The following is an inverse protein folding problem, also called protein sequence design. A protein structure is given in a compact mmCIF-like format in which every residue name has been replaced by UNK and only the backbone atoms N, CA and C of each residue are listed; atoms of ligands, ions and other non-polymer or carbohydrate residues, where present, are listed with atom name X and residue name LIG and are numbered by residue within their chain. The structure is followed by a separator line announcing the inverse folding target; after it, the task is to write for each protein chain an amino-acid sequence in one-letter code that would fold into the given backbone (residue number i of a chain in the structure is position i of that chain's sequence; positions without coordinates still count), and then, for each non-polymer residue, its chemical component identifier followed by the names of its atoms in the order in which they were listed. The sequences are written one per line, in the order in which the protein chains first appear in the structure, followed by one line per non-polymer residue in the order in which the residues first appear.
data_IF_663173907640
#
_entry.id   IF_663173907640
#
_cell.length_a   1.000
_cell.length_b   1.000
_cell.length_c   1.000
_cell.angle_alpha   90.00
_cell.angle_beta   90.00
_cell.angle_gamma   90.00
#
_symmetry.space_group_name_H-M   'P 1'
#
loop_
_entity.id
_entity.type
_entity.pdbx_description
1 polymer ?
#
# COMPACT_ATOMS: atom_id res chain seq x y z
N UNK A 1 56.20 54.50 -10.00
CA UNK A 1 57.17 53.55 -10.86
C UNK A 1 56.22 52.21 -10.35
N UNK A 2 56.19 52.18 -11.69
CA UNK A 2 55.64 50.74 -12.31
C UNK A 2 54.82 49.15 -11.14
N UNK A 3 53.61 48.78 -11.29
CA UNK A 3 52.80 48.29 -12.20
C UNK A 3 53.50 46.50 -12.11
N UNK A 4 52.61 45.81 -11.72
CA UNK A 4 52.14 44.51 -12.59
C UNK A 4 51.45 43.67 -11.40
N UNK A 5 50.22 43.47 -12.26
CA UNK A 5 49.36 42.45 -11.43
C UNK A 5 49.34 41.16 -12.02
N UNK A 6 49.15 40.24 -10.91
CA UNK A 6 49.09 39.00 -10.89
C UNK A 6 47.84 37.91 -10.48
N UNK A 7 46.79 38.06 -10.70
CA UNK A 7 46.22 36.67 -11.42
C UNK A 7 46.20 35.72 -10.44
N UNK A 8 45.22 35.96 -8.89
CA UNK A 8 44.29 34.38 -9.03
C UNK A 8 44.75 33.27 -9.68
N UNK A 9 45.04 32.71 -9.49
CA UNK A 9 44.41 30.90 -9.44
C UNK A 9 44.05 30.29 -8.91
N UNK A 10 42.86 29.95 -8.99
CA UNK A 10 42.22 28.83 -7.95
C UNK A 10 42.00 28.05 -8.66
N UNK A 11 42.96 27.00 -8.44
CA UNK A 11 42.90 25.45 -8.85
C UNK A 11 41.50 24.75 -8.17
N UNK A 12 40.47 24.74 -9.16
CA UNK A 12 39.81 23.86 -9.01
C UNK A 12 39.59 22.47 -9.47
N UNK A 13 40.06 21.40 -8.41
CA UNK A 13 40.02 20.04 -8.33
C UNK A 13 38.48 19.84 -9.49
N UNK A 14 38.55 19.91 -10.30
CA UNK A 14 36.83 19.01 -10.67
C UNK A 14 37.62 17.87 -11.12
N UNK A 15 36.95 16.94 -9.82
CA UNK A 15 36.46 15.36 -9.96
C UNK A 15 35.41 15.28 -10.82
N UNK A 16 35.93 15.21 -12.23
CA UNK A 16 35.01 14.37 -12.98
C UNK A 16 34.74 13.10 -12.96
N UNK A 17 34.12 12.66 -11.43
CA UNK A 17 33.84 11.33 -11.73
C UNK A 17 32.40 11.18 -12.88
N UNK A 18 33.25 10.42 -13.88
CA UNK A 18 32.54 10.19 -15.10
C UNK A 18 31.63 8.97 -14.20
N UNK A 19 30.03 9.50 -13.87
CA UNK A 19 28.99 8.72 -13.78
C UNK A 19 28.84 7.87 -14.77
N UNK A 20 29.05 6.72 -15.24
CA UNK A 20 29.12 6.03 -16.34
C UNK A 20 27.11 6.22 -16.18
N UNK A 21 26.66 6.49 -17.59
CA UNK A 21 24.73 6.26 -16.86
C UNK A 21 24.46 5.41 -17.00
N UNK A 22 24.15 5.13 -15.38
CA UNK A 22 22.94 3.76 -15.16
C UNK A 22 22.27 3.88 -15.89
N UNK A 23 21.99 2.78 -16.75
CA UNK A 23 20.80 2.00 -17.65
C UNK A 23 19.84 2.41 -16.85
N UNK A 24 19.00 3.84 -16.97
CA UNK A 24 17.59 4.01 -16.67
C UNK A 24 16.90 2.46 -16.95
N UNK A 25 16.80 2.01 -15.50
CA UNK A 25 15.96 0.86 -15.54
C UNK A 25 14.36 1.38 -14.87
N UNK A 26 14.02 2.61 -15.29
CA UNK A 26 12.88 2.92 -15.16
C UNK A 26 12.08 2.18 -16.76
N UNK A 27 10.79 1.67 -16.47
CA UNK A 27 10.13 0.76 -16.97
C UNK A 27 10.51 -0.14 -17.84
N UNK A 28 10.58 -1.36 -16.86
CA UNK A 28 9.77 -2.22 -17.68
C UNK A 28 9.11 -1.66 -18.80
N UNK A 29 9.03 -2.06 -20.30
CA UNK A 29 7.61 -1.67 -21.65
C UNK A 29 6.55 -2.69 -20.52
N UNK A 30 6.18 -2.63 -19.88
CA UNK A 30 5.14 -3.38 -19.48
C UNK A 30 3.78 -2.73 -20.54
N UNK A 31 3.80 -3.51 -21.39
CA UNK A 31 3.06 -3.59 -22.69
C UNK A 31 1.65 -2.36 -22.25
N UNK A 32 1.37 -1.78 -22.36
CA UNK A 32 0.41 -0.46 -22.31
C UNK A 32 -0.98 -1.31 -21.45
N UNK A 33 -1.09 -0.89 -20.77
CA UNK A 33 -2.82 -1.42 -20.46
C UNK A 33 -3.94 -0.80 -20.85
N UNK A 34 -3.98 -0.77 -21.94
CA UNK A 34 -4.70 0.48 -22.72
C UNK A 34 -6.36 -0.61 -22.11
N UNK A 35 -7.05 0.70 -21.20
CA UNK A 35 -8.24 0.47 -21.41
C UNK A 35 -8.74 1.11 -21.96
N UNK A 36 -9.40 0.99 -22.97
CA UNK A 36 -10.23 1.74 -24.05
C UNK A 36 -11.61 2.06 -23.73
N UNK A 37 -12.03 1.62 -22.43
CA UNK A 37 -13.32 2.00 -21.76
C UNK A 37 -13.67 2.09 -20.79
N UNK A 38 -14.13 3.29 -19.97
CA UNK A 38 -14.32 2.91 -18.53
C UNK A 38 -15.06 1.92 -17.81
N UNK A 39 -16.34 1.16 -19.01
CA UNK A 39 -16.70 0.23 -18.22
C UNK A 39 -16.38 -1.56 -18.54
N UNK A 40 -15.79 -2.33 -18.04
CA UNK A 40 -15.04 -3.62 -17.56
C UNK A 40 -16.39 -4.29 -17.54
N UNK A 41 -15.78 -5.74 -18.11
CA UNK A 41 -16.56 -6.92 -18.43
C UNK A 41 -15.61 -7.85 -17.49
N UNK A 42 -16.06 -9.15 -17.02
CA UNK A 42 -15.53 -10.57 -16.45
C UNK A 42 -15.24 -10.62 -17.74
N UNK A 43 -13.40 -11.53 -17.33
CA UNK A 43 -12.74 -12.14 -18.21
C UNK A 43 -13.50 -13.65 -18.24
N UNK A 44 -14.39 -14.24 -17.73
CA UNK A 44 -15.24 -14.93 -18.02
C UNK A 44 -16.29 -14.92 -16.89
N UNK A 45 -17.59 -15.89 -17.06
CA UNK A 45 -18.58 -15.93 -16.10
C UNK A 45 -18.80 -17.56 -16.15
N UNK A 46 -19.04 -17.92 -15.14
CA UNK A 46 -19.88 -19.01 -14.72
C UNK A 46 -21.06 -19.19 -13.98
N UNK A 47 -21.93 -19.88 -14.09
CA UNK A 47 -23.54 -19.92 -13.64
C UNK A 47 -23.97 -20.98 -13.18
N UNK A 48 -24.33 -21.45 -11.60
CA UNK A 48 -25.12 -21.83 -10.95
C UNK A 48 -25.94 -21.84 -10.44
N UNK A 49 -27.10 -23.44 -10.15
CA UNK A 49 -28.45 -23.32 -9.48
C UNK A 49 -28.09 -23.23 -8.39
N UNK A 50 -29.15 -21.83 -7.55
CA UNK A 50 -29.62 -21.83 -6.48
C UNK A 50 -30.92 -21.93 -5.59
N UNK A 51 -30.72 -22.91 -4.58
CA UNK A 51 -31.91 -23.42 -4.04
C UNK A 51 -32.89 -22.27 -3.46
N UNK A 52 -32.44 -21.09 -3.91
CA UNK A 52 -33.48 -20.43 -3.29
C UNK A 52 -34.09 -19.00 -4.59
N UNK A 53 -33.90 -19.27 -5.23
CA UNK A 53 -34.59 -18.32 -6.53
C UNK A 53 -34.42 -17.03 -6.38
N UNK A 54 -32.93 -16.41 -5.85
CA UNK A 54 -32.56 -15.36 -5.51
C UNK A 54 -31.72 -15.12 -6.72
N UNK A 55 -31.62 -13.63 -7.08
CA UNK A 55 -30.38 -13.61 -8.21
C UNK A 55 -29.09 -13.02 -7.57
N UNK A 56 -28.07 -13.97 -7.76
CA UNK A 56 -26.53 -13.32 -6.50
C UNK A 56 -25.77 -13.17 -7.74
N UNK A 57 -24.81 -12.31 -7.68
CA UNK A 57 -23.03 -12.17 -8.46
C UNK A 57 -22.26 -12.18 -7.11
N UNK A 58 -21.40 -12.93 -7.91
CA UNK A 58 -19.94 -13.34 -7.16
C UNK A 58 -19.11 -12.82 -7.71
N UNK A 59 -18.04 -11.91 -7.22
CA UNK A 59 -16.97 -11.38 -8.13
C UNK A 59 -15.78 -13.02 -7.62
N UNK A 60 -15.16 -13.05 -8.33
CA UNK A 60 -13.68 -13.78 -8.46
C UNK A 60 -12.77 -13.24 -9.12
N UNK A 61 -11.92 -12.76 -8.44
CA UNK A 61 -10.43 -12.63 -8.81
C UNK A 61 -9.71 -13.64 -8.64
N UNK A 62 -8.82 -14.24 -10.05
CA UNK A 62 -7.77 -15.03 -9.98
C UNK A 62 -6.47 -14.14 -10.26
N UNK A 63 -5.49 -14.34 -9.19
CA UNK A 63 -4.01 -14.12 -8.78
C UNK A 63 -3.38 -14.55 -9.86
N UNK A 64 -2.50 -13.76 -10.06
CA UNK A 64 -1.09 -14.36 -11.04
C UNK A 64 -0.12 -15.97 -10.57
N UNK A 65 -0.67 -15.96 -9.34
CA UNK A 65 -0.34 -17.32 -8.60
C UNK A 65 -1.44 -18.67 -8.44
N UNK A 66 -2.45 -18.03 -9.44
CA UNK A 66 -3.50 -19.12 -9.06
C UNK A 66 -4.35 -19.38 -8.09
N UNK A 67 -3.97 -18.52 -7.02
CA UNK A 67 -4.95 -18.04 -5.94
C UNK A 67 -6.43 -17.28 -6.09
N UNK A 68 -7.66 -17.83 -5.80
CA UNK A 68 -8.80 -17.47 -6.34
C UNK A 68 -9.46 -16.76 -4.66
N UNK A 69 -9.68 -15.38 -4.71
CA UNK A 69 -10.40 -14.53 -3.94
C UNK A 69 -11.40 -14.39 -4.33
N UNK A 70 -12.58 -14.56 -3.38
CA UNK A 70 -13.92 -14.00 -3.73
C UNK A 70 -14.31 -12.48 -3.02
N UNK A 71 -14.34 -11.99 -3.69
CA UNK A 71 -14.68 -10.42 -3.37
C UNK A 71 -15.82 -9.73 -2.98
N UNK A 72 -16.18 -9.40 -1.35
CA UNK A 72 -17.34 -9.45 -0.54
C UNK A 72 -18.11 -7.59 -1.01
N UNK A 73 -18.82 -7.59 -0.76
CA UNK A 73 -19.70 -6.28 -0.87
C UNK A 73 -19.48 -4.90 -1.99
N UNK A 74 -19.36 -5.76 -3.39
CA UNK A 74 -19.86 -5.08 -4.16
C UNK A 74 -21.04 -4.75 -4.81
N UNK A 75 -21.51 -3.49 -4.80
CA UNK A 75 -23.04 -2.87 -4.54
C UNK A 75 -23.38 -2.63 -6.16
N UNK A 76 -24.12 -4.48 -6.23
CA UNK A 76 -24.81 -4.76 -7.82
C UNK A 76 -25.99 -4.28 -8.01
N UNK A 77 -26.00 -3.29 -8.79
CA UNK A 77 -27.43 -3.24 -9.67
C UNK A 77 -28.05 -3.95 -10.51
N UNK A 78 -28.57 -5.18 -10.65
CA UNK A 78 -29.42 -6.58 -11.52
C UNK A 78 -30.68 -5.47 -11.75
N UNK A 79 -30.80 -5.56 -13.52
CA UNK A 79 -31.36 -5.69 -13.70
C UNK A 79 -31.90 -7.05 -15.17
N UNK A 80 -32.91 -7.80 -14.05
CA UNK A 80 -33.16 -9.28 -14.52
C UNK A 80 -33.94 -9.16 -16.08
N UNK A 81 -34.87 -8.04 -16.10
CA UNK A 81 -35.12 -7.75 -17.65
C UNK A 81 -34.10 -7.90 -18.85
N UNK A 82 -33.38 -7.20 -18.83
CA UNK A 82 -32.03 -7.10 -19.57
C UNK A 82 -30.89 -8.01 -19.60
N UNK A 83 -30.87 -8.69 -18.70
CA UNK A 83 -30.05 -10.21 -17.84
C UNK A 83 -28.86 -9.50 -17.88
N UNK A 84 -28.52 -8.19 -17.38
CA UNK A 84 -27.38 -7.58 -16.88
C UNK A 84 -27.66 -6.97 -14.97
N UNK A 85 -25.93 -7.03 -14.84
CA UNK A 85 -25.66 -6.26 -13.67
C UNK A 85 -24.59 -5.21 -13.91
N UNK A 86 -24.67 -4.29 -13.00
CA UNK A 86 -23.79 -3.19 -13.22
C UNK A 86 -23.59 -2.76 -11.55
N UNK A 87 -22.00 -2.22 -11.68
CA UNK A 87 -21.72 -1.52 -10.14
C UNK A 87 -20.86 -0.55 -11.11
N UNK A 88 -20.68 0.78 -10.42
CA UNK A 88 -19.86 2.00 -10.18
C UNK A 88 -18.80 1.62 -9.31
N UNK A 89 -17.21 1.65 -9.72
CA UNK A 89 -16.46 1.54 -8.52
C UNK A 89 -15.80 2.66 -7.51
N UNK A 90 -16.72 3.22 -7.14
CA UNK A 90 -16.81 4.79 -6.41
C UNK A 90 -18.15 4.43 -5.36
N UNK A 91 -17.08 4.63 -4.26
CA UNK A 91 -18.37 5.00 -2.88
C UNK A 91 -17.78 6.31 -1.91
N UNK A 92 -18.29 6.41 -0.99
CA UNK A 92 -17.87 7.27 -0.24
C UNK A 92 -16.34 7.71 0.33
N UNK A 93 -16.01 6.70 0.70
CA UNK A 93 -14.00 6.56 0.79
C UNK A 93 -13.50 6.13 -0.42
N UNK A 94 -13.60 5.33 -1.58
CA UNK A 94 -12.78 5.57 -2.55
C UNK A 94 -13.44 6.20 -4.00
N UNK A 95 -12.98 6.56 -4.68
CA UNK A 95 -13.34 5.86 -6.40
C UNK A 95 -12.19 5.73 -7.36
N UNK A 96 -12.13 4.86 -8.34
CA UNK A 96 -11.20 4.03 -9.30
C UNK A 96 -11.70 4.56 -10.47
N UNK A 97 -10.72 5.48 -11.45
CA UNK A 97 -10.73 5.87 -12.42
C UNK A 97 -9.54 6.00 -13.22
N UNK A 98 -9.65 5.83 -15.24
CA UNK A 98 -8.50 6.90 -15.51
C UNK A 98 -9.19 8.43 -16.04
N UNK A 99 -9.78 8.58 -16.93
CA UNK A 99 -10.91 9.88 -17.31
C UNK A 99 -11.66 9.61 -16.67
N UNK A 100 -12.54 8.45 -16.75
CA UNK A 100 -14.00 8.58 -16.12
C UNK A 100 -13.78 7.19 -15.04
N UNK A 101 -14.77 7.60 -14.13
CA UNK A 101 -14.55 6.38 -13.34
C UNK A 101 -15.09 4.62 -13.71
N UNK A 102 -14.54 3.88 -13.28
CA UNK A 102 -14.66 2.59 -13.97
C UNK A 102 -16.02 1.97 -13.34
N UNK A 103 -17.28 1.11 -14.37
CA UNK A 103 -18.24 0.36 -13.82
C UNK A 103 -17.60 -0.42 -14.58
N UNK A 104 -18.09 -1.62 -13.97
CA UNK A 104 -18.08 -2.91 -14.44
C UNK A 104 -19.77 -3.36 -14.78
N UNK A 105 -19.56 -4.10 -15.50
CA UNK A 105 -20.86 -4.71 -16.13
C UNK A 105 -20.83 -6.06 -16.83
N UNK A 106 -21.61 -6.69 -16.92
CA UNK A 106 -21.42 -8.63 -16.73
C UNK A 106 -23.37 -8.65 -17.46
N UNK A 107 -23.19 -9.85 -17.43
CA UNK A 107 -24.55 -10.54 -18.18
C UNK A 107 -24.91 -11.16 -17.02
N UNK A 108 -25.85 -11.76 -16.60
CA UNK A 108 -26.66 -12.47 -14.99
C UNK A 108 -28.04 -13.12 -16.04
N UNK A 109 -27.72 -14.28 -15.67
CA UNK A 109 -28.96 -15.06 -14.90
C UNK A 109 -30.14 -15.35 -13.55
N UNK A 110 -31.36 -14.36 -14.02
CA UNK A 110 -32.08 -14.33 -12.87
C UNK A 110 -32.36 -15.63 -12.01
N UNK A 111 -32.78 -15.12 -10.79
CA UNK A 111 -32.63 -16.40 -9.78
C UNK A 111 -31.56 -17.45 -9.98
N UNK A 112 -30.72 -17.26 -10.36
CA UNK A 112 -29.16 -18.31 -10.18
C UNK A 112 -27.84 -17.29 -9.75
N UNK A 113 -27.11 -18.42 -8.54
CA UNK A 113 -26.11 -17.70 -8.75
C UNK A 113 -24.74 -17.18 -9.92
N UNK A 114 -24.55 -16.16 -10.22
CA UNK A 114 -23.76 -15.75 -11.18
C UNK A 114 -21.85 -15.43 -10.78
N UNK A 115 -21.11 -16.34 -11.36
CA UNK A 115 -19.86 -16.15 -10.67
C UNK A 115 -19.14 -14.87 -11.85
N UNK A 116 -18.45 -13.92 -11.90
CA UNK A 116 -17.65 -13.09 -12.96
C UNK A 116 -16.22 -13.32 -12.54
N UNK A 117 -16.07 -13.43 -13.17
CA UNK A 117 -14.41 -14.07 -12.93
C UNK A 117 -13.13 -13.07 -13.89
N UNK A 118 -12.91 -12.20 -13.33
CA UNK A 118 -11.54 -11.51 -13.53
C UNK A 118 -10.07 -12.43 -13.67
N UNK A 119 -9.18 -11.48 -14.39
CA UNK A 119 -8.20 -12.17 -14.16
C UNK A 119 -7.12 -10.95 -13.55
N UNK A 120 -6.09 -11.14 -12.45
CA UNK A 120 -5.43 -9.79 -12.21
C UNK A 120 -4.43 -9.86 -13.28
N UNK A 121 -3.86 -10.74 -13.99
CA UNK A 121 -3.02 -10.36 -15.04
C UNK A 121 -3.47 -9.20 -16.35
N UNK A 122 -5.50 -9.24 -16.69
CA UNK A 122 -5.98 -8.50 -17.51
C UNK A 122 -6.20 -6.73 -16.92
N UNK A 123 -5.91 -6.12 -17.93
CA UNK A 123 -6.46 -4.69 -17.80
C UNK A 123 -7.74 -4.72 -16.14
N UNK A 124 -8.89 -5.17 -16.65
CA UNK A 124 -9.79 -5.47 -15.97
C UNK A 124 -9.93 -5.82 -14.43
N UNK A 125 -9.05 -6.66 -14.53
CA UNK A 125 -8.80 -7.82 -13.01
C UNK A 125 -7.86 -7.10 -12.31
N UNK A 126 -6.92 -6.01 -12.91
CA UNK A 126 -6.23 -5.06 -12.37
C UNK A 126 -6.85 -4.05 -11.46
N UNK A 127 -8.32 -3.79 -12.51
CA UNK A 127 -8.93 -2.79 -11.35
C UNK A 127 -9.73 -3.43 -10.28
N UNK A 128 -10.26 -4.68 -10.42
CA UNK A 128 -10.98 -5.03 -9.79
C UNK A 128 -9.75 -5.77 -8.33
N UNK A 129 -8.20 -5.81 -8.81
CA UNK A 129 -7.57 -5.99 -7.38
C UNK A 129 -7.48 -4.70 -6.68
N UNK A 130 -7.20 -3.58 -7.60
CA UNK A 130 -7.28 -2.35 -6.53
C UNK A 130 -8.64 -2.32 -5.86
N UNK A 131 -9.62 -2.51 -6.61
CA UNK A 131 -10.91 -2.54 -5.81
C UNK A 131 -11.15 -3.53 -4.50
N UNK A 132 -10.36 -5.03 -4.44
CA UNK A 132 -10.12 -5.41 -3.25
C UNK A 132 -9.92 -4.72 -2.01
N UNK A 133 -7.84 -4.40 -2.25
CA UNK A 133 -7.42 -3.45 -1.45
C UNK A 133 -8.11 -2.77 -0.73
N UNK A 134 -8.89 -1.41 -1.86
CA UNK A 134 -9.72 -0.26 -0.89
C UNK A 134 -10.67 -0.76 -0.53
N UNK A 135 -11.50 -2.12 -0.77
CA UNK A 135 -12.29 -2.26 0.29
C UNK A 135 -12.06 -2.99 1.46
N UNK A 136 -10.74 -3.93 1.48
CA UNK A 136 -10.09 -4.28 2.63
C UNK A 136 -9.64 -3.69 3.70
N UNK A 137 -9.06 -2.18 3.25
CA UNK A 137 -8.80 -0.97 4.24
C UNK A 137 -10.53 -0.45 4.49
N UNK A 138 -11.89 -0.28 4.00
CA UNK A 138 -12.95 0.04 4.71
C UNK A 138 -13.17 -1.16 5.43
N UNK A 139 -13.39 -2.08 5.06
CA UNK A 139 -13.61 -3.28 5.91
C UNK A 139 -13.12 -3.26 7.20
N UNK A 140 -11.59 -3.68 7.33
CA UNK A 140 -10.98 -3.30 8.29
C UNK A 140 -11.25 -1.84 9.37
N UNK A 141 -10.90 -0.85 8.75
CA UNK A 141 -11.09 -0.09 9.62
C UNK A 141 -12.42 0.47 10.30
N UNK A 142 -13.74 0.13 9.43
CA UNK A 142 -15.01 0.07 9.92
C UNK A 142 -15.03 -0.99 11.07
N UNK A 143 -14.86 -2.47 10.85
CA UNK A 143 -13.82 -2.97 11.90
C UNK A 143 -13.19 -2.74 13.29
N UNK A 144 -12.49 -2.13 13.11
CA UNK A 144 -11.86 -1.31 13.89
C UNK A 144 -12.19 -0.22 14.81
N UNK A 145 -13.65 0.72 13.96
CA UNK A 145 -14.43 1.71 14.65
C UNK A 145 -13.32 2.93 14.56
N UNK A 146 -12.15 2.93 13.72
CA UNK A 146 -11.45 4.18 13.17
C UNK A 146 -12.02 4.52 11.54
N UNK A 147 -13.32 4.33 10.85
CA UNK A 147 -13.27 4.76 9.55
C UNK A 147 -13.78 6.08 9.44
N UNK A 148 -13.90 6.80 10.56
CA UNK A 148 -14.45 7.89 10.89
C UNK A 148 -13.34 9.22 10.46
N UNK A 149 -11.87 8.38 10.64
CA UNK A 149 -10.65 9.26 10.41
C UNK A 149 -10.33 8.88 8.57
N UNK A 150 -11.07 8.56 7.71
CA UNK A 150 -11.44 8.70 6.57
C UNK A 150 -12.13 9.35 6.12
N UNK A 151 -11.54 10.91 6.34
CA UNK A 151 -11.64 11.98 6.24
C UNK A 151 -11.94 12.59 4.78
N UNK A 152 -11.26 12.46 3.35
CA UNK A 152 -11.61 12.57 2.20
C UNK A 152 -11.46 11.06 1.66
N UNK A 153 -12.31 11.22 0.40
CA UNK A 153 -12.29 10.26 -0.61
C UNK A 153 -10.97 10.23 -1.29
N UNK A 154 -10.58 9.08 -1.46
CA UNK A 154 -9.05 8.85 -1.86
C UNK A 154 -9.88 8.37 -3.57
N UNK A 155 -8.78 9.19 -4.32
CA UNK A 155 -8.63 9.09 -5.64
C UNK A 155 -7.71 8.04 -6.35
N UNK A 156 -8.21 6.75 -6.96
CA UNK A 156 -7.26 5.80 -7.53
C UNK A 156 -7.36 5.87 -9.04
N UNK A 157 -5.85 6.52 -9.45
CA UNK A 157 -6.04 6.75 -10.96
C UNK A 157 -4.69 5.20 -11.23
N UNK A 158 -5.83 4.88 -12.33
CA UNK A 158 -5.53 4.03 -13.21
C UNK A 158 -5.65 3.26 -14.11
N UNK A 159 -4.85 3.03 -15.18
CA UNK A 159 -3.51 3.26 -15.26
C UNK A 159 -2.60 4.44 -15.16
N UNK A 160 -1.46 4.46 -14.36
CA UNK A 160 -1.09 5.38 -14.21
C UNK A 160 0.30 4.93 -14.70
N UNK A 161 1.65 5.87 -14.75
CA UNK A 161 3.34 5.90 -15.12
C UNK A 161 3.63 5.72 -14.37
N UNK A 162 3.25 5.20 -13.38
CA UNK A 162 4.41 5.13 -11.45
C UNK A 162 3.35 4.98 -10.46
N UNK A 163 3.44 4.66 -9.34
CA UNK A 163 3.13 4.44 -8.02
C UNK A 163 3.90 5.15 -7.25
N UNK A 164 2.55 6.52 -6.74
CA UNK A 164 2.76 7.57 -6.05
C UNK A 164 1.32 8.08 -5.58
N UNK A 165 1.80 8.44 -4.33
CA UNK A 165 0.39 8.97 -3.50
C UNK A 165 1.07 10.87 -3.85
N UNK A 166 -0.31 11.31 -3.84
CA UNK A 166 -0.34 12.89 -4.32
C UNK A 166 -2.08 13.47 -3.83
N UNK A 167 -1.81 14.07 -2.65
CA UNK A 167 -3.14 14.83 -2.62
C UNK A 167 -4.66 14.43 -2.90
N UNK A 168 -5.00 13.22 -1.91
CA UNK A 168 -5.73 12.37 -1.92
C UNK A 168 -6.09 11.64 -2.90
N UNK A 169 -4.84 11.34 -4.26
CA UNK A 169 -4.99 10.68 -5.63
C UNK A 169 -3.97 9.83 -4.79
N UNK A 170 -4.21 8.43 -5.17
CA UNK A 170 -3.18 7.13 -5.48
C UNK A 170 -3.34 6.83 -7.35
N UNK A 171 -1.91 7.27 -7.25
CA UNK A 171 -1.65 6.62 -8.87
C UNK A 171 -0.93 5.28 -8.73
N UNK A 172 -1.55 4.39 -9.81
CA UNK A 172 -1.14 3.04 -9.81
C UNK A 172 -0.62 2.72 -10.92
N UNK A 173 0.59 1.95 -11.76
CA UNK A 173 0.86 1.21 -12.96
C UNK A 173 0.45 -0.38 -12.47
N UNK A 174 0.47 -0.95 -11.59
CA UNK A 174 0.03 -2.31 -11.95
C UNK A 174 -0.86 -2.44 -10.60
N UNK A 175 -2.27 -2.94 -10.81
CA UNK A 175 -3.15 -3.31 -9.52
C UNK A 175 -3.50 -4.21 -9.18
N UNK A 176 -2.59 -5.28 -9.45
CA UNK A 176 -2.56 -7.08 -9.37
C UNK A 176 -1.57 -6.62 -7.91
N UNK A 177 -0.42 -5.78 -7.54
CA UNK A 177 0.51 -5.41 -6.84
C UNK A 177 0.09 -5.19 -5.84
N UNK A 178 -0.55 -5.67 -4.68
CA UNK A 178 -1.50 -5.57 -3.61
C UNK A 178 -0.91 -5.13 -2.57
N UNK A 179 0.72 -5.10 -2.46
CA UNK A 179 1.36 -4.51 -0.97
C UNK A 179 1.73 -3.14 -2.04
N UNK A 180 1.81 -2.86 -3.22
CA UNK A 180 2.12 -1.17 -3.97
C UNK A 180 1.00 -0.44 -3.94
N UNK A 181 -0.12 -1.24 -3.95
CA UNK A 181 -1.46 -0.75 -3.92
C UNK A 181 -2.21 -0.07 -2.37
N UNK A 182 -1.74 -1.27 -1.71
CA UNK A 182 -2.04 -0.87 0.12
C UNK A 182 -0.78 0.06 0.39
N UNK A 183 0.66 -0.18 -0.31
CA UNK A 183 1.32 1.21 0.40
C UNK A 183 0.72 2.28 -0.04
N UNK A 184 0.28 2.73 -1.62
CA UNK A 184 0.06 4.32 -1.89
C UNK A 184 -1.13 4.41 -0.97
N UNK A 185 -2.22 3.56 -0.77
CA UNK A 185 -3.69 3.81 0.49
C UNK A 185 -3.16 4.26 1.61
N UNK A 186 -2.02 3.47 1.86
CA UNK A 186 -1.40 3.69 3.46
C UNK A 186 -0.98 5.03 3.65
N UNK A 187 -0.26 5.58 2.46
CA UNK A 187 0.27 7.22 2.69
C UNK A 187 -1.10 7.81 2.61
N UNK A 188 -2.41 7.85 1.85
CA UNK A 188 -3.36 9.01 1.82
C UNK A 188 -4.04 8.67 3.15
N UNK A 189 -3.88 7.21 3.94
CA UNK A 189 -4.42 7.66 5.02
C UNK A 189 -3.74 7.70 6.12
N UNK A 190 -2.66 7.70 6.11
CA UNK A 190 -1.46 8.84 6.80
C UNK A 190 -1.82 10.23 6.57
N UNK A 191 -1.72 10.59 5.43
CA UNK A 191 -2.12 12.20 5.05
C UNK A 191 -3.69 12.50 6.41
N UNK A 192 -4.35 11.82 6.15
CA UNK A 192 -5.88 12.15 6.41
C UNK A 192 -5.94 11.86 8.29
N UNK A 193 -5.33 10.61 8.37
CA UNK A 193 -5.15 10.86 10.13
C UNK A 193 -3.82 11.62 10.95
N UNK A 194 -3.06 12.50 10.14
CA UNK A 194 -1.77 13.33 10.41
C UNK A 194 -0.57 12.61 11.55
N UNK A 195 -0.37 11.77 10.92
CA UNK A 195 0.25 10.51 11.77
C UNK A 195 1.74 10.97 12.04
N UNK A 196 2.69 11.81 10.98
CA UNK A 196 3.83 12.49 10.91
C UNK A 196 3.79 13.06 9.84
N UNK A 197 4.95 13.92 9.86
CA UNK A 197 5.29 15.11 8.57
C UNK A 197 5.86 13.80 7.20
N UNK A 198 5.25 14.19 6.51
CA UNK A 198 5.68 13.45 4.65
C UNK A 198 7.23 13.91 4.50
N UNK A 199 8.00 12.83 4.74
CA UNK A 199 9.83 13.30 3.78
C UNK A 199 9.06 12.91 2.38
N UNK A 200 9.39 14.36 1.88
CA UNK A 200 9.42 14.23 -0.34
C UNK A 200 11.22 13.22 -0.35
N UNK A 201 10.99 12.69 -1.44
CA UNK A 201 11.85 12.16 -2.49
C UNK A 201 11.81 11.14 -3.11
N UNK A 202 12.98 10.61 -3.54
CA UNK A 202 13.23 9.36 -3.99
C UNK A 202 14.14 8.43 -3.12
N UNK A 203 13.53 6.84 -2.60
CA UNK A 203 13.83 6.13 -1.84
C UNK A 203 13.53 4.80 -2.30
N UNK A 204 14.10 4.04 -1.43
CA UNK A 204 14.22 2.58 -1.46
C UNK A 204 14.50 1.95 -0.17
N UNK A 205 13.45 0.98 0.11
CA UNK A 205 13.22 0.30 1.07
C UNK A 205 14.53 -0.19 2.01
N UNK A 206 15.83 -0.05 1.59
CA UNK A 206 16.58 -1.21 2.14
C UNK A 206 18.12 0.55 2.80
N UNK A 207 18.02 1.68 1.81
CA UNK A 207 18.71 2.53 2.59
C UNK A 207 18.05 3.51 3.42
N UNK A 208 19.08 4.09 3.61
CA UNK A 208 18.88 5.60 4.86
C UNK A 208 18.15 7.01 4.18
N UNK A 209 17.45 7.31 4.57
CA UNK A 209 17.18 8.55 4.94
C UNK A 209 16.43 9.81 6.04
N UNK A 210 16.03 11.00 5.90
CA UNK A 210 15.43 11.45 6.99
C UNK A 210 14.48 10.64 7.70
N UNK A 211 14.73 10.61 8.91
CA UNK A 211 13.50 10.14 9.88
C UNK A 211 12.06 10.45 9.88
N UNK A 212 11.66 11.66 8.89
CA UNK A 212 10.32 11.63 8.28
C UNK A 212 9.86 10.91 7.35
N UNK A 213 10.81 11.12 6.29
CA UNK A 213 10.76 10.17 5.18
C UNK A 213 10.72 8.42 5.26
N UNK A 214 11.50 7.96 6.27
CA UNK A 214 11.60 6.43 6.72
C UNK A 214 9.96 6.26 7.52
N UNK A 215 9.47 7.26 8.29
CA UNK A 215 8.31 6.78 9.08
C UNK A 215 7.32 7.03 8.26
N UNK A 216 6.96 8.07 7.11
CA UNK A 216 6.17 8.06 6.42
C UNK A 216 6.13 6.75 5.30
N UNK A 217 6.95 6.48 4.76
CA UNK A 217 7.01 5.43 3.88
C UNK A 217 6.66 3.96 4.84
N UNK A 218 7.39 3.80 6.16
CA UNK A 218 7.21 2.61 6.71
C UNK A 218 6.12 2.34 7.31
N UNK A 219 5.48 3.72 7.22
CA UNK A 219 3.90 3.37 7.78
C UNK A 219 3.27 3.09 6.96
N UNK A 220 3.28 3.71 5.70
CA UNK A 220 2.82 2.96 4.22
C UNK A 220 2.62 1.62 4.43
N UNK A 221 4.16 1.47 4.56
CA UNK A 221 4.00 -0.36 4.33
C UNK A 221 3.54 -1.07 5.50
N UNK A 222 3.94 -0.78 6.15
CA UNK A 222 2.80 -1.26 7.59
C UNK A 222 1.67 -1.39 7.15
N UNK A 223 0.78 -0.56 6.78
CA UNK A 223 -0.95 -0.22 6.82
C UNK A 223 -1.23 -1.41 5.78
N UNK A 224 -0.35 -1.32 4.52
CA UNK A 224 -0.22 -2.47 3.79
C UNK A 224 -0.20 -3.47 4.00
N UNK A 225 0.52 -3.99 4.85
CA UNK A 225 0.53 -5.25 5.52
C UNK A 225 -0.36 -5.23 6.19
N UNK A 226 -1.05 -5.06 7.62
CA UNK A 226 -2.22 -4.98 7.98
C UNK A 226 -3.24 -5.51 7.48
N UNK A 227 -3.66 -4.93 5.80
CA UNK A 227 -4.60 -5.09 5.08
C UNK A 227 -4.49 -6.96 4.99
N UNK A 228 -3.61 -7.01 4.42
CA UNK A 228 -3.14 -8.04 3.26
C UNK A 228 -2.21 -9.54 3.86
N UNK A 229 -1.67 -9.01 4.87
CA UNK A 229 -1.18 -10.11 5.23
C UNK A 229 -1.46 -10.66 6.89
N UNK A 230 -1.68 -11.99 7.16
CA UNK A 230 -2.09 -12.46 8.30
C UNK A 230 -1.38 -12.29 9.32
N UNK A 231 -1.76 -11.58 10.49
CA UNK A 231 -0.83 -10.98 11.90
C UNK A 231 -0.07 -12.62 12.69
N UNK A 232 -0.56 -13.97 12.33
CA UNK A 232 -0.24 -14.75 12.24
C UNK A 232 0.92 -15.70 11.25
N UNK A 233 1.49 -14.61 10.57
CA UNK A 233 2.04 -15.57 9.24
C UNK A 233 3.38 -15.29 9.58
N UNK A 234 3.99 -16.35 10.44
CA UNK A 234 5.47 -16.35 10.61
C UNK A 234 6.74 -16.22 9.26
N UNK A 235 6.23 -16.47 8.20
CA UNK A 235 7.07 -15.86 7.06
C UNK A 235 6.17 -14.42 6.16
N UNK A 236 5.83 -13.28 7.15
CA UNK A 236 5.09 -11.91 6.43
C UNK A 236 6.15 -11.55 5.66
N UNK A 237 5.31 -11.47 4.85
CA UNK A 237 6.44 -11.08 3.57
C UNK A 237 5.78 -9.68 2.38
N UNK A 238 6.41 -9.10 1.63
CA UNK A 238 6.03 -8.56 0.48
C UNK A 238 6.58 -9.05 -0.52
N UNK A 239 5.73 -9.30 -1.55
CA UNK A 239 5.11 -9.50 -3.00
C UNK A 239 6.55 -8.90 -3.98
N UNK A 240 5.89 -7.19 -4.71
CA UNK A 240 6.25 -7.06 -5.30
C UNK A 240 6.72 -5.66 -4.84
N UNK A 241 6.42 -4.93 -3.68
CA UNK A 241 7.03 -3.55 -3.51
C UNK A 241 8.92 -3.36 -3.85
N UNK A 242 8.97 -4.61 -3.76
CA UNK A 242 10.69 -4.08 -3.81
C UNK A 242 11.47 -5.38 -5.10
N UNK A 243 11.06 -5.16 -6.00
CA UNK A 243 11.36 -5.90 -7.11
C UNK A 243 13.03 -6.40 -6.96
N UNK A 244 13.81 -5.83 -7.07
CA UNK A 244 15.16 -6.47 -6.48
C UNK A 244 15.64 -6.98 -5.49
N UNK A 245 14.78 -6.88 -4.31
CA UNK A 245 14.84 -8.01 -3.34
C UNK A 245 13.46 -8.68 -2.75
N UNK A 246 12.71 -8.84 -3.60
CA UNK A 246 11.52 -9.43 -3.64
C UNK A 246 11.74 -11.16 -3.37
N UNK A 247 10.99 -11.65 -2.66
CA UNK A 247 9.70 -11.38 -1.55
C UNK A 247 10.95 -10.78 -0.20
N UNK A 248 10.35 -9.56 0.38
CA UNK A 248 11.25 -9.19 1.26
C UNK A 248 10.53 -9.76 2.89
N UNK A 249 10.93 -9.95 3.68
CA UNK A 249 10.54 -10.45 4.92
C UNK A 249 10.29 -9.44 6.04
N UNK A 250 9.16 -9.63 6.69
CA UNK A 250 8.89 -8.64 7.52
C UNK A 250 9.14 -8.74 9.08
N UNK A 251 9.31 -10.08 9.14
CA UNK A 251 9.70 -10.38 10.64
C UNK A 251 11.59 -10.58 10.82
N UNK A 252 11.78 -10.58 9.60
CA UNK A 252 13.76 -10.26 9.54
C UNK A 252 14.38 -9.57 8.96
N UNK A 253 14.98 -8.42 8.74
CA UNK A 253 15.01 -7.45 8.34
C UNK A 253 17.20 -7.77 8.17
N UNK A 254 17.35 -8.17 7.10
CA UNK A 254 18.64 -8.74 7.07
C UNK A 254 19.85 -7.13 7.50
N UNK A 255 21.01 -8.05 7.94
CA UNK A 255 21.79 -7.01 8.51
C UNK A 255 22.46 -5.87 7.50
N UNK A 256 22.36 -6.32 6.34
CA UNK A 256 23.15 -5.15 5.39
C UNK A 256 22.13 -4.19 4.82
N UNK A 257 20.88 -4.08 5.50
CA UNK A 257 19.84 -3.05 5.45
C UNK A 257 20.52 -2.01 6.40
N UNK A 258 20.36 -0.70 6.27
CA UNK A 258 20.46 0.69 6.83
C UNK A 258 20.24 0.42 8.40
N UNK A 259 21.13 0.08 9.26
CA UNK A 259 20.98 0.25 10.48
C UNK A 259 19.97 1.81 11.05
N UNK A 260 19.16 1.81 12.08
CA UNK A 260 18.08 2.60 12.70
C UNK A 260 17.28 3.78 12.14
N UNK A 261 16.62 4.35 13.20
CA UNK A 261 15.30 4.90 12.29
C UNK A 261 15.03 5.34 11.37
N UNK A 262 16.30 5.55 10.36
CA UNK A 262 16.43 6.06 8.94
C UNK A 262 15.56 5.39 8.04
N UNK A 263 15.49 4.22 8.28
CA UNK A 263 15.27 2.72 7.20
C UNK A 263 13.55 2.69 7.12
N UNK A 264 13.13 2.81 5.70
CA UNK A 264 11.56 2.42 5.85
C UNK A 264 11.64 1.18 6.11
N UNK A 265 11.83 -0.32 6.28
CA UNK A 265 11.43 -1.47 5.99
C UNK A 265 12.29 -1.81 8.19
N UNK A 266 12.77 -1.12 8.43
CA UNK A 266 13.26 -0.94 9.76
C UNK A 266 11.76 -0.54 10.49
N UNK A 267 10.84 0.97 9.92
CA UNK A 267 9.89 0.77 10.57
C UNK A 267 8.61 0.40 10.41
N UNK A 268 8.93 -0.28 9.42
CA UNK A 268 7.46 -1.16 9.23
C UNK A 268 7.70 -2.03 9.74
N UNK A 269 9.07 -3.17 9.90
CA UNK A 269 9.22 -3.86 11.09
C UNK A 269 8.80 -3.89 12.26
N UNK A 270 9.58 -2.68 13.30
CA UNK A 270 8.83 -1.88 14.22
C UNK A 270 7.73 -1.63 14.41
N UNK A 271 6.77 -1.37 13.35
CA UNK A 271 5.46 -1.26 13.93
C UNK A 271 4.60 -2.69 13.74
N UNK A 272 4.57 -3.31 12.41
CA UNK A 272 4.44 -4.80 12.55
C UNK A 272 4.42 -5.70 14.03
N UNK A 273 5.67 -5.61 14.76
CA UNK A 273 6.01 -6.48 16.18
C UNK A 273 4.87 -5.60 17.03
N UNK A 274 4.94 -4.79 17.07
CA UNK A 274 3.46 -3.87 18.15
C UNK A 274 2.65 -4.76 17.79
N UNK A 275 1.78 -5.05 16.42
CA UNK A 275 0.56 -5.45 16.37
C UNK A 275 0.48 -7.19 16.00
N UNK A 276 1.52 -8.01 15.62
CA UNK A 276 1.34 -9.30 15.75
C UNK A 276 1.30 -10.13 16.39
N UNK A 277 1.04 -11.55 16.41
CA UNK A 277 0.87 -12.51 16.80
C UNK A 277 1.63 -13.66 16.63
N UNK A 278 2.83 -13.36 15.86
CA UNK A 278 3.49 -14.57 15.61
C UNK A 278 4.67 -14.94 16.84
N UNK A 279 4.28 -15.92 17.69
CA UNK A 279 5.30 -16.33 18.76
C UNK A 279 6.64 -16.33 18.31
N UNK A 280 7.34 -14.91 18.33
CA UNK A 280 9.19 -14.96 18.61
C UNK A 280 9.77 -14.44 19.54
N UNK A 281 8.80 -14.22 20.56
CA UNK A 281 9.15 -13.59 21.86
C UNK A 281 9.35 -12.03 21.90
N UNK A 282 8.84 -11.44 20.76
CA UNK A 282 8.94 -9.89 20.61
C UNK A 282 7.32 -8.99 20.61
N UNK A 283 6.55 -9.75 20.24
CA UNK A 283 4.92 -9.28 19.88
C UNK A 283 4.42 -8.55 21.45
N UNK A 284 4.01 -7.09 20.97
CA UNK A 284 2.83 -6.64 22.07
C UNK A 284 1.78 -6.68 21.60
N UNK A 285 1.30 -7.37 21.00
CA UNK A 285 0.03 -8.20 20.47
C UNK A 285 -0.92 -7.07 20.96
N UNK A 286 -0.79 -5.94 19.86
CA UNK A 286 -1.61 -4.63 20.44
C UNK A 286 -2.58 -4.61 19.30
N UNK A 287 -4.29 -4.21 19.30
CA UNK A 287 -4.81 -4.24 18.12
C UNK A 287 -4.37 -2.39 17.52
N UNK A 288 -4.53 -2.67 16.40
CA UNK A 288 -4.32 -1.74 15.31
C UNK A 288 -5.01 -0.64 15.08
N UNK A 289 -6.26 -0.71 15.97
CA UNK A 289 -6.87 1.02 16.52
C UNK A 289 -6.38 1.49 17.82
N UNK A 290 -5.46 0.46 18.75
CA UNK A 290 -4.68 1.25 20.03
C UNK A 290 -3.75 2.13 18.90
N UNK A 291 -3.06 1.58 18.24
CA UNK A 291 -1.85 2.10 17.84
C UNK A 291 -2.53 3.41 16.85
N UNK A 292 -3.53 3.40 16.19
CA UNK A 292 -4.06 4.50 15.33
C UNK A 292 -4.92 5.42 16.39
N UNK A 293 -5.16 5.08 17.51
CA UNK A 293 -5.27 6.13 18.68
C UNK A 293 -4.68 7.48 18.76
N UNK A 294 -3.59 6.41 19.94
CA UNK A 294 -2.21 7.07 19.76
C UNK A 294 -1.97 8.01 18.85
N UNK A 295 -1.61 7.51 17.61
CA UNK A 295 -0.64 8.26 16.23
C UNK A 295 -1.68 9.28 15.99
N UNK A 296 -3.03 9.28 15.60
CA UNK A 296 -3.82 10.27 15.19
C UNK A 296 -3.24 11.67 15.71
N UNK A 297 -3.03 12.36 14.61
CA UNK A 297 -3.32 14.01 14.86
C UNK A 297 -1.93 14.29 15.83
N UNK A 298 -0.81 13.53 15.73
CA UNK A 298 0.61 13.79 16.39
C UNK A 298 2.03 14.21 15.35
N UNK A 299 1.92 14.63 14.16
CA UNK A 299 2.44 15.21 13.76
C UNK A 299 3.91 15.04 13.74
N UNK A 300 4.53 13.84 13.85
CA UNK A 300 5.30 13.30 14.41
C UNK A 300 6.91 13.31 13.55
N UNK A 301 8.02 13.65 13.96
CA UNK A 301 9.02 14.30 13.01
C UNK A 301 9.90 12.80 12.63
N UNK A 302 9.96 11.70 13.34
CA UNK A 302 10.45 10.39 13.52
C UNK A 302 9.54 9.53 13.96
N UNK A 303 10.17 8.25 13.63
CA UNK A 303 9.42 6.91 14.36
C UNK A 303 10.30 7.09 16.17
N UNK A 304 11.14 7.65 16.70
CA UNK A 304 11.41 7.65 17.65
C UNK A 304 10.64 8.39 19.22
N UNK A 305 9.96 9.55 17.87
CA UNK A 305 9.54 10.72 18.63
C UNK A 305 7.63 9.40 18.67
N UNK A 306 7.22 8.37 18.00
CA UNK A 306 6.41 7.76 17.97
C UNK A 306 6.45 6.92 19.04
N UNK A 307 7.48 5.93 19.09
CA UNK A 307 8.05 4.97 20.00
C UNK A 307 8.15 5.81 21.81
N UNK A 308 8.45 6.94 22.06
CA UNK A 308 8.45 7.61 22.91
C UNK A 308 6.82 8.08 23.75
N UNK A 309 5.88 8.15 22.22
CA UNK A 309 4.63 8.66 22.78
C UNK A 309 3.96 7.52 22.94
N UNK A 310 3.84 6.05 22.20
CA UNK A 310 3.77 4.93 22.73
C UNK A 310 3.77 4.33 24.63
N UNK A 311 4.73 4.57 24.98
CA UNK A 311 5.45 4.79 26.47
C UNK A 311 4.58 5.96 27.32
N UNK A 312 4.57 6.81 26.53
CA UNK A 312 3.64 7.90 27.62
C UNK A 312 2.39 7.52 27.69
N UNK A 313 1.34 6.60 26.31
CA UNK A 313 0.20 5.87 26.45
C UNK A 313 0.34 4.52 27.22
N UNK A 314 1.13 4.44 27.81
CA UNK A 314 0.64 3.12 28.88
C UNK A 314 1.74 2.01 28.80
N UNK A 315 2.27 1.99 27.08
CA UNK A 315 2.72 0.58 26.65
C UNK A 315 4.25 0.20 28.02
N UNK A 316 4.29 -0.94 28.22
CA UNK A 316 5.83 -1.27 28.70
C UNK A 316 7.12 -0.79 28.17
N UNK A 317 7.47 0.03 28.73
CA UNK A 317 8.91 0.80 28.47
C UNK A 317 9.79 -0.52 28.04
N UNK A 318 10.10 -1.47 29.13
CA UNK A 318 11.01 -2.55 28.46
C UNK A 318 10.63 -2.87 27.79
N UNK A 319 9.54 -3.55 27.04
CA UNK A 319 8.68 -3.76 25.88
C UNK A 319 8.93 -3.06 24.69
N UNK A 320 9.07 -1.79 24.91
CA UNK A 320 9.02 -0.95 23.56
C UNK A 320 10.66 -0.95 23.03
N UNK A 321 11.78 -0.53 24.30
CA UNK A 321 13.07 -0.59 24.11
C UNK A 321 13.20 -2.11 23.13
N UNK A 322 12.86 -3.06 23.96
CA UNK A 322 13.43 -4.25 23.55
C UNK A 322 13.20 -4.61 21.81
N UNK A 323 11.61 -4.13 21.49
CA UNK A 323 11.05 -4.24 20.17
C UNK A 323 12.34 -2.84 19.46
N UNK A 324 12.17 -1.99 19.63
CA UNK A 324 13.10 -1.17 19.25
C UNK A 324 14.23 -1.30 18.96
N UNK A 325 15.14 -1.86 19.58
CA UNK A 325 16.46 -2.20 19.38
C UNK A 325 16.77 -3.25 18.33
N UNK A 326 15.91 -4.30 18.24
CA UNK A 326 15.35 -5.33 17.23
C UNK A 326 15.53 -4.71 16.05
N UNK A 327 14.54 -4.18 16.31
CA UNK A 327 14.44 -3.31 14.46
C UNK A 327 15.30 -2.46 14.54
N UNK A 328 16.22 -1.68 14.85
CA UNK A 328 16.58 -0.06 14.82
C UNK A 328 18.33 -0.37 15.19
N UNK A 329 18.23 -1.86 16.41
CA UNK A 329 20.18 -1.77 16.28
C UNK A 329 20.71 -1.09 17.60
N UNK A 330 19.39 0.03 17.77
CA UNK A 330 20.41 0.90 18.76
C UNK A 330 19.18 1.17 19.44
N UNK A 331 19.33 2.03 20.97
CA UNK A 331 18.50 2.26 22.20
C UNK A 331 17.71 3.36 21.27
N UNK A 332 16.56 3.99 22.24
CA UNK A 332 15.27 4.32 22.15
C UNK A 332 15.89 6.16 22.31
#
# INVERSE_FOLDING_TARGET
MKSFLKILTLIACINTFAMEPETDLTNPKYSELEILDHVLNPSSNLITINSQAETLVLIKLIRENGTIEILENLDLETNCAEGIATSRLDNRYFKIKNIQTYEIHGEVECGKTNYWIFNASEPTGQVIAIYDIAMKAVNKMSRAGIINSWTSKVNFRFPADGDYYNWNTVNVSRGDHWDVVGHELGHAIYDQGNIGAFGGGSHKIDQCYSGALALSEGWASFFSAWLSIDITDINAKFEYLVPRRAPITIEYIPADVCAGPRNEWRVTGFLWDLIDLAYDNESAETAFETLWNINKNKDYGDVKELARDLIRNGFDPILINVIYKQNFLEEL
#
